data_IF_168095871365
#
_entry.id   IF_168095871365
#
_cell.length_a   1.000
_cell.length_b   1.000
_cell.length_c   1.000
_cell.angle_alpha   90.00
_cell.angle_beta   90.00
_cell.angle_gamma   90.00
#
_symmetry.space_group_name_H-M   'P 1'
#
loop_
_entity.id
_entity.type
_entity.pdbx_description
1 polymer ?
#
# COMPACT_ATOMS: atom_id res chain seq x y z
N UNK A 1 19.50 12.47 -0.93
CA UNK A 1 19.68 11.74 -1.94
C UNK A 1 20.27 10.47 -1.25
N UNK A 2 19.37 9.05 -1.70
CA UNK A 2 19.50 8.03 -0.85
C UNK A 2 20.79 7.15 -0.96
N UNK A 3 21.47 7.38 -0.10
CA UNK A 3 22.66 6.83 0.31
C UNK A 3 22.72 5.16 -0.12
N UNK A 4 21.63 4.61 -0.16
CA UNK A 4 21.45 2.96 -0.54
C UNK A 4 21.30 2.76 -1.90
N UNK A 5 20.72 3.92 -2.21
CA UNK A 5 20.46 3.60 -4.04
C UNK A 5 22.20 4.05 -4.32
N UNK A 6 23.33 4.88 -3.98
CA UNK A 6 24.32 4.83 -4.67
C UNK A 6 25.36 3.72 -4.66
N UNK A 7 24.74 2.97 -3.20
CA UNK A 7 25.45 1.75 -2.54
C UNK A 7 25.04 0.60 -4.22
N UNK A 8 24.15 0.66 -4.40
CA UNK A 8 23.22 -0.84 -5.21
C UNK A 8 24.06 -0.20 -6.89
N UNK A 9 23.82 0.73 -7.13
CA UNK A 9 23.99 1.59 -8.40
C UNK A 9 26.18 0.70 -8.48
N UNK A 10 26.41 1.53 -7.34
CA UNK A 10 28.02 0.89 -7.10
C UNK A 10 27.92 -1.20 -7.43
N UNK A 11 27.65 -2.04 -6.82
CA UNK A 11 27.06 -3.05 -7.24
C UNK A 11 27.25 -3.72 -8.47
N UNK A 12 26.23 -2.95 -8.83
CA UNK A 12 26.19 -3.24 -10.84
C UNK A 12 27.29 -2.58 -11.48
N UNK A 13 27.96 -1.71 -10.81
CA UNK A 13 28.98 -1.52 -11.89
C UNK A 13 30.43 -2.11 -11.44
N UNK A 14 30.44 -2.74 -10.43
CA UNK A 14 31.42 -3.59 -9.59
C UNK A 14 31.09 -4.88 -10.72
N UNK A 15 30.06 -5.18 -11.54
CA UNK A 15 29.54 -6.53 -11.70
C UNK A 15 29.51 -7.50 -10.76
N UNK A 16 29.09 -7.36 -9.16
CA UNK A 16 28.93 -8.06 -8.47
C UNK A 16 27.22 -8.00 -8.77
N UNK A 17 26.43 -7.60 -9.27
CA UNK A 17 24.66 -7.24 -9.82
C UNK A 17 24.57 -7.29 -10.95
N UNK A 18 23.77 -8.53 -11.40
CA UNK A 18 23.04 -7.89 -12.86
C UNK A 18 22.08 -6.59 -13.04
N UNK A 19 22.11 -5.64 -14.61
CA UNK A 19 21.23 -5.13 -14.56
C UNK A 19 19.54 -5.32 -14.25
N UNK A 20 19.53 -6.99 -14.68
CA UNK A 20 17.98 -7.27 -14.43
C UNK A 20 17.98 -7.70 -12.68
N UNK A 21 18.95 -7.90 -12.13
CA UNK A 21 18.42 -8.59 -10.61
C UNK A 21 18.18 -7.34 -9.84
N UNK A 22 19.05 -5.90 -10.40
CA UNK A 22 19.01 -4.65 -9.57
C UNK A 22 17.83 -4.00 -9.88
N UNK A 23 17.10 -4.05 -11.37
CA UNK A 23 15.67 -3.57 -11.58
C UNK A 23 15.02 -3.49 -10.42
N UNK A 24 14.04 -4.51 -9.57
CA UNK A 24 13.58 -4.77 -8.24
C UNK A 24 13.78 -4.00 -7.54
N UNK A 25 15.23 -3.91 -6.94
CA UNK A 25 15.53 -2.90 -5.68
C UNK A 25 15.57 -1.82 -6.30
N UNK A 26 15.67 -1.41 -7.45
CA UNK A 26 16.20 0.56 -7.58
C UNK A 26 14.26 0.65 -7.58
N UNK A 27 13.50 -0.05 -7.86
CA UNK A 27 12.26 0.36 -8.17
C UNK A 27 11.80 0.44 -6.66
N UNK A 28 11.65 -0.31 -5.60
CA UNK A 28 11.38 -0.75 -4.29
C UNK A 28 12.49 0.30 -3.59
N UNK A 29 13.42 0.81 -3.37
CA UNK A 29 13.79 2.01 -3.07
C UNK A 29 13.66 3.56 -3.53
N UNK A 30 13.40 3.48 -4.76
CA UNK A 30 12.80 4.55 -5.44
C UNK A 30 11.43 4.54 -4.84
N UNK A 31 10.46 4.24 -4.60
CA UNK A 31 8.92 3.81 -3.55
C UNK A 31 9.39 3.96 -2.48
N UNK A 32 10.36 3.71 -1.89
CA UNK A 32 10.62 3.81 -0.49
C UNK A 32 10.94 5.35 -0.23
N UNK A 33 11.92 6.19 -1.24
CA UNK A 33 13.07 7.28 -1.07
C UNK A 33 11.70 8.56 -1.66
N UNK A 34 10.61 7.81 -2.42
CA UNK A 34 9.41 9.09 -2.67
C UNK A 34 9.14 9.84 -1.44
N UNK A 35 8.70 10.75 -1.02
CA UNK A 35 7.53 11.12 -0.33
C UNK A 35 6.40 10.48 -1.26
N UNK A 36 5.16 10.26 -0.92
CA UNK A 36 4.62 9.47 -1.40
C UNK A 36 3.29 10.94 -2.27
N UNK A 37 4.19 11.20 -3.30
CA UNK A 37 3.87 12.00 -4.63
C UNK A 37 2.87 10.83 -5.32
N UNK A 38 1.23 11.47 -5.36
CA UNK A 38 0.57 10.99 -6.20
C UNK A 38 0.64 10.47 -7.99
N UNK A 39 0.34 9.18 -7.91
CA UNK A 39 -0.01 8.99 -9.49
C UNK A 39 0.55 7.78 -9.98
N UNK A 40 0.17 6.77 -9.71
CA UNK A 40 -0.70 6.18 -10.99
C UNK A 40 -1.42 4.23 -10.24
N UNK A 41 -2.53 4.49 -10.56
CA UNK A 41 -3.30 3.07 -10.32
C UNK A 41 -2.08 2.34 -11.07
N UNK A 42 -1.52 1.60 -10.71
CA UNK A 42 -0.91 0.25 -11.93
C UNK A 42 -2.26 -0.52 -11.07
N UNK A 43 -2.89 -1.34 -11.31
CA UNK A 43 -3.53 -2.87 -11.05
C UNK A 43 -2.38 -3.58 -10.36
N UNK A 44 -2.28 -3.75 -9.44
CA UNK A 44 -1.16 -4.76 -9.06
C UNK A 44 -1.67 -6.15 -9.60
N UNK A 45 -0.75 -6.98 -10.18
CA UNK A 45 -1.11 -8.34 -10.82
C UNK A 45 -1.06 -9.21 -9.44
N UNK A 46 -2.92 -9.34 -9.62
CA UNK A 46 -3.47 -10.21 -8.46
C UNK A 46 -2.66 -11.37 -8.09
N UNK A 47 -1.77 -11.51 -7.30
CA UNK A 47 -0.77 -12.59 -6.46
C UNK A 47 -2.46 -13.78 -6.00
N UNK A 48 -3.56 -14.12 -6.49
CA UNK A 48 -3.92 -15.31 -6.03
C UNK A 48 -3.62 -16.42 -5.20
N UNK A 49 -2.99 -15.66 -4.15
CA UNK A 49 -2.49 -16.50 -2.78
C UNK A 49 -3.25 -17.40 -2.05
N UNK A 50 -3.29 -18.28 -2.21
CA UNK A 50 -4.07 -19.78 -0.97
C UNK A 50 -5.20 -18.51 0.02
N UNK A 51 -6.34 -19.33 0.02
CA UNK A 51 -7.14 -18.94 0.73
C UNK A 51 -6.65 -18.75 2.51
N UNK A 52 -6.21 -17.91 3.29
CA UNK A 52 -6.40 -17.80 4.43
C UNK A 52 -6.80 -17.03 4.60
N UNK A 53 -7.33 -16.94 6.00
CA UNK A 53 -8.01 -15.55 6.45
C UNK A 53 -8.29 -14.39 6.07
N UNK A 54 -8.72 -14.15 5.17
CA UNK A 54 -8.46 -12.65 4.48
C UNK A 54 -9.19 -11.64 5.59
N UNK A 55 -8.29 -10.55 5.99
CA UNK A 55 -8.18 -9.37 6.57
C UNK A 55 -8.44 -8.32 6.02
N UNK A 56 -9.30 -7.11 6.65
CA UNK A 56 -9.13 -5.79 5.97
C UNK A 56 -8.15 -5.09 6.59
N UNK A 57 -6.91 -4.48 6.36
CA UNK A 57 -6.34 -3.32 7.46
C UNK A 57 -6.67 -1.89 7.17
N UNK A 58 -7.04 -1.37 8.18
CA UNK A 58 -6.85 -0.04 8.40
C UNK A 58 -5.81 0.72 9.31
N UNK A 59 -5.38 1.70 8.48
CA UNK A 59 -4.29 2.76 9.23
C UNK A 59 -4.34 3.88 9.03
N UNK A 60 -4.69 4.92 10.09
CA UNK A 60 -4.84 6.41 9.75
C UNK A 60 -3.57 7.03 10.88
N UNK A 61 -3.49 7.82 10.12
CA UNK A 61 -1.84 8.53 10.74
C UNK A 61 -2.70 9.88 10.59
N UNK A 62 -2.08 10.68 11.57
CA UNK A 62 -2.49 12.24 11.80
C UNK A 62 -1.58 12.94 12.14
N UNK A 63 -1.14 13.97 11.21
CA UNK A 63 0.63 14.78 11.57
C UNK A 63 1.60 13.67 11.58
N UNK A 64 1.75 12.41 10.85
CA UNK A 64 2.48 11.55 10.54
C UNK A 64 2.88 10.63 11.74
N UNK A 65 1.80 10.74 12.77
CA UNK A 65 1.73 9.91 13.69
C UNK A 65 0.36 8.86 13.59
N UNK A 66 0.52 7.40 13.65
CA UNK A 66 -0.63 6.48 13.82
C UNK A 66 -1.43 6.30 14.91
N UNK A 67 -2.62 7.15 14.28
CA UNK A 67 -3.18 7.16 15.22
C UNK A 67 -4.26 5.79 15.60
N UNK A 68 -4.80 5.11 14.49
CA UNK A 68 -5.68 3.81 14.44
C UNK A 68 -4.80 2.87 13.47
N UNK A 69 -4.67 1.91 14.51
CA UNK A 69 -4.05 0.64 13.19
C UNK A 69 -4.98 -0.95 13.69
N UNK A 70 -5.92 -1.02 12.68
CA UNK A 70 -6.66 -2.41 12.77
C UNK A 70 -6.81 -3.14 12.31
N UNK A 71 -6.73 -4.36 12.05
CA UNK A 71 -7.44 -5.70 11.75
C UNK A 71 -8.80 -5.69 11.78
N UNK A 72 -9.33 -6.10 10.89
CA UNK A 72 -11.18 -6.32 10.50
C UNK A 72 -11.10 -7.36 10.04
N UNK A 73 -11.81 -8.56 10.39
CA UNK A 73 -11.98 -9.91 9.30
C UNK A 73 -13.16 -9.35 7.96
N UNK A 74 -12.95 -10.02 7.28
CA UNK A 74 -13.70 -9.93 6.02
C UNK A 74 -15.26 -10.32 6.33
N UNK A 75 -15.78 -10.96 7.10
CA UNK A 75 -16.80 -11.40 7.38
C UNK A 75 -17.80 -10.06 8.22
N UNK A 76 -16.92 -9.02 8.98
CA UNK A 76 -17.42 -7.82 9.47
C UNK A 76 -17.02 -6.77 8.63
N UNK A 77 -16.62 -6.97 7.70
CA UNK A 77 -15.30 -5.81 7.33
C UNK A 77 -16.83 -4.70 6.57
N UNK A 78 -17.14 -5.31 5.62
CA UNK A 78 -18.48 -4.92 5.16
C UNK A 78 -19.37 -3.34 5.72
N UNK A 79 -19.62 -4.19 7.28
CA UNK A 79 -20.37 -3.45 8.33
C UNK A 79 -19.27 -2.16 9.02
N UNK A 80 -18.39 -2.84 8.96
CA UNK A 80 -17.02 -1.93 9.78
C UNK A 80 -16.86 -0.17 8.85
N UNK A 81 -17.21 -0.57 7.56
CA UNK A 81 -16.72 0.45 6.46
C UNK A 81 -18.07 1.50 6.63
N UNK A 82 -19.34 1.55 6.78
CA UNK A 82 -20.07 2.01 6.85
C UNK A 82 -19.99 3.23 8.18
N UNK A 83 -19.35 2.26 9.46
CA UNK A 83 -19.02 3.02 10.83
C UNK A 83 -17.74 3.94 10.25
N UNK A 84 -17.03 4.29 9.62
CA UNK A 84 -15.73 4.94 9.68
C UNK A 84 -15.64 6.07 8.84
N UNK A 85 -15.73 7.24 9.78
CA UNK A 85 -16.14 8.40 9.61
C UNK A 85 -14.97 8.94 8.58
N UNK A 86 -15.52 9.88 7.39
CA UNK A 86 -14.83 10.00 6.56
C UNK A 86 -14.56 9.33 4.66
N UNK A 87 -15.08 8.39 5.15
CA UNK A 87 -15.13 7.14 4.46
C UNK A 87 -16.34 6.37 3.63
N UNK A 88 -16.85 7.42 3.06
CA UNK A 88 -18.18 7.51 2.30
C UNK A 88 -17.77 7.41 1.09
N UNK A 89 -19.25 7.06 0.31
CA UNK A 89 -18.92 7.40 -1.58
C UNK A 89 -18.12 6.48 -2.29
N UNK A 90 -17.24 7.18 -3.12
CA UNK A 90 -16.25 6.26 -3.85
C UNK A 90 -15.48 6.07 -3.56
N UNK A 91 -14.55 5.69 -2.29
CA UNK A 91 -14.17 5.11 -0.92
C UNK A 91 -14.18 4.20 -1.13
N UNK A 92 -15.67 4.21 0.18
CA UNK A 92 -16.13 2.47 0.11
C UNK A 92 -16.58 1.91 -0.75
N UNK A 93 -17.45 2.14 -2.07
CA UNK A 93 -17.48 1.78 -3.42
C UNK A 93 -15.89 1.21 -3.93
N UNK A 94 -14.80 1.42 -3.68
CA UNK A 94 -14.10 1.10 -4.43
C UNK A 94 -13.58 0.24 -3.10
N UNK A 95 -13.05 0.07 -2.17
CA UNK A 95 -13.03 -1.10 -0.92
C UNK A 95 -14.00 -2.69 -1.38
N UNK A 96 -15.20 -1.73 -1.50
CA UNK A 96 -15.97 -3.18 -1.45
C UNK A 96 -15.72 -3.99 -2.68
N UNK A 97 -15.71 -3.44 -3.97
CA UNK A 97 -15.26 -3.78 -5.24
C UNK A 97 -14.16 -4.42 -5.15
N UNK A 98 -12.88 -4.52 -4.24
CA UNK A 98 -11.73 -4.27 -3.94
C UNK A 98 -12.27 -6.49 -3.35
N UNK A 99 -13.23 -5.82 -2.15
CA UNK A 99 -13.05 -7.00 -1.18
C UNK A 99 -13.93 -8.02 -2.34
N UNK A 100 -14.79 -8.07 -3.38
CA UNK A 100 -15.81 -8.61 -3.52
C UNK A 100 -14.81 -9.46 -5.00
N UNK A 101 -13.58 -8.69 -5.48
CA UNK A 101 -12.74 -8.85 -6.27
C UNK A 101 -11.68 -10.27 -5.90
N UNK A 102 -11.72 -10.09 -4.78
CA UNK A 102 -10.85 -11.10 -3.27
C UNK A 102 -9.42 -11.05 -3.50
N UNK A 103 -8.56 -9.52 -3.97
CA UNK A 103 -7.52 -9.06 -5.01
C UNK A 103 -6.75 -8.73 -3.46
N UNK A 104 -5.78 -9.29 -3.24
CA UNK A 104 -5.05 -8.66 -1.94
C UNK A 104 -4.04 -7.68 -2.21
N UNK A 105 -3.79 -6.67 -1.63
CA UNK A 105 -2.72 -5.13 -1.66
C UNK A 105 -3.43 -4.64 -1.37
N UNK A 106 -2.93 -3.01 -1.44
CA UNK A 106 -3.39 -1.76 -1.15
C UNK A 106 -4.51 -1.48 -1.75
N UNK A 107 -6.01 -1.21 -1.03
CA UNK A 107 -6.93 -0.24 -2.06
C UNK A 107 -7.34 1.01 -1.86
N UNK A 108 -6.93 1.18 -0.84
CA UNK A 108 -7.00 2.82 -0.45
C UNK A 108 -6.23 3.49 0.03
N UNK A 109 -5.02 4.28 -0.23
CA UNK A 109 -4.05 5.49 -0.15
C UNK A 109 -4.19 6.81 -0.05
N UNK A 110 -4.40 7.58 0.71
CA UNK A 110 -4.73 8.36 0.47
C UNK A 110 -4.39 9.63 1.61
N UNK A 111 -3.23 10.57 1.16
CA UNK A 111 -2.58 11.54 2.03
C UNK A 111 -2.81 12.92 1.93
N UNK A 112 -3.19 14.09 3.25
CA UNK A 112 -3.63 14.93 2.99
C UNK A 112 -2.07 15.96 2.83
N UNK A 113 -2.16 17.25 2.49
CA UNK A 113 -0.71 18.11 2.67
C UNK A 113 -0.28 18.69 4.40
N UNK A 114 -1.61 18.30 5.25
CA UNK A 114 -1.62 18.55 6.61
C UNK A 114 -0.74 17.55 7.32
N UNK A 115 -0.17 16.51 6.71
CA UNK A 115 0.04 15.34 7.08
C UNK A 115 -0.59 13.89 8.18
N UNK A 116 -1.93 13.80 7.42
CA UNK A 116 -2.86 13.14 7.79
C UNK A 116 -3.00 11.95 6.49
N UNK A 117 -3.10 10.68 7.06
CA UNK A 117 -2.89 9.58 5.88
C UNK A 117 -4.10 8.53 6.21
N UNK A 118 -4.62 7.91 5.23
CA UNK A 118 -5.46 6.66 5.61
C UNK A 118 -5.03 5.75 4.44
N UNK A 119 -4.22 4.26 4.68
CA UNK A 119 -4.21 3.36 4.17
C UNK A 119 -5.07 2.20 4.04
N UNK A 120 -5.73 1.82 3.48
CA UNK A 120 -6.55 0.54 3.63
C UNK A 120 -5.87 -1.02 2.67
N UNK A 121 -5.82 -1.84 2.89
CA UNK A 121 -5.07 -2.58 2.20
C UNK A 121 -6.03 -4.33 2.74
N UNK A 122 -6.30 -5.20 1.72
CA UNK A 122 -6.75 -6.33 1.74
C UNK A 122 -5.10 -7.71 2.31
N UNK A 123 -5.14 -8.10 3.11
CA UNK A 123 -4.41 -9.19 3.65
C UNK A 123 -4.69 -10.14 3.70
#
# INVERSE_FOLDING_TARGET
MSDELEALLRLVAEGRLTPEEAAPLVAALTERSAPPTSSAVVPASGRVLDAGPRQLRIRVEERGRTVVNLRVPLSVAETALNMVPGLAGEQAARVRAALEGGTIGPIIDVEDPDGDAVMISLE
#
